data_IF_808437726019
#
_entry.id   IF_808437726019
#
_cell.length_a   1.000
_cell.length_b   1.000
_cell.length_c   1.000
_cell.angle_alpha   90.00
_cell.angle_beta   90.00
_cell.angle_gamma   90.00
#
_symmetry.space_group_name_H-M   'P 1'
#
loop_
_entity.id
_entity.type
_entity.pdbx_description
1 polymer ?
#
# COMPACT_ATOMS: atom_id res chain seq x y z
N UNK A 1 4.42 37.99 2.22
CA UNK A 1 2.87 38.53 2.40
C UNK A 1 3.23 38.83 3.99
N UNK A 2 3.48 40.34 4.17
CA UNK A 2 4.14 40.57 5.56
C UNK A 2 2.74 41.39 5.61
N UNK A 3 2.60 40.34 7.26
CA UNK A 3 1.61 41.23 8.18
C UNK A 3 0.67 42.46 7.82
N UNK A 4 0.00 42.58 6.98
CA UNK A 4 -1.35 42.81 6.49
C UNK A 4 -2.56 42.13 7.82
N UNK A 5 -2.50 41.45 8.51
CA UNK A 5 -3.28 41.02 9.55
C UNK A 5 -2.35 41.19 10.58
N UNK A 6 -2.11 41.58 11.18
CA UNK A 6 -1.80 42.23 12.62
C UNK A 6 -3.38 42.12 13.68
N UNK A 7 -4.09 42.43 13.11
CA UNK A 7 -5.51 42.76 13.82
C UNK A 7 -6.10 41.23 13.60
N UNK A 8 -6.64 41.25 14.84
CA UNK A 8 -6.90 40.12 15.56
C UNK A 8 -7.53 39.90 15.32
N UNK A 9 -7.90 38.37 14.69
CA UNK A 9 -9.27 37.46 14.26
C UNK A 9 -8.84 36.87 12.39
N UNK A 10 -8.30 37.56 11.58
CA UNK A 10 -8.26 37.17 9.98
C UNK A 10 -7.07 36.28 10.36
N UNK A 11 -5.77 36.90 10.70
CA UNK A 11 -4.66 36.08 10.86
C UNK A 11 -4.21 34.38 11.58
N UNK A 12 -5.11 34.68 12.76
CA UNK A 12 -5.66 33.43 13.02
C UNK A 12 -6.56 32.60 12.72
N UNK A 13 -7.78 32.89 12.22
CA UNK A 13 -8.22 32.07 11.25
C UNK A 13 -7.43 31.20 10.11
N UNK A 14 -6.28 32.03 9.28
CA UNK A 14 -5.31 31.58 7.95
C UNK A 14 -4.22 30.64 8.92
N UNK A 15 -4.26 30.58 9.91
CA UNK A 15 -3.37 29.59 10.44
C UNK A 15 -4.01 28.21 11.52
N UNK A 16 -5.31 27.73 11.23
CA UNK A 16 -5.68 26.69 11.85
C UNK A 16 -5.62 25.27 11.03
N UNK A 17 -5.33 25.52 9.82
CA UNK A 17 -5.43 24.51 8.81
C UNK A 17 -4.54 24.11 8.23
N UNK A 18 -3.59 23.29 7.63
CA UNK A 18 -3.05 23.32 7.08
C UNK A 18 -3.38 21.91 6.03
N UNK A 19 -3.46 22.00 4.41
CA UNK A 19 -3.21 20.72 4.06
C UNK A 19 -2.28 20.78 2.72
N UNK A 20 -1.91 19.63 2.46
CA UNK A 20 -0.67 19.20 1.94
C UNK A 20 -0.17 17.87 1.65
N UNK A 21 1.09 17.13 1.26
CA UNK A 21 1.51 16.25 0.84
C UNK A 21 3.13 15.96 1.53
N UNK A 22 2.71 15.57 2.86
CA UNK A 22 3.70 15.83 3.28
C UNK A 22 4.40 14.11 3.36
N UNK A 23 5.67 13.63 4.05
CA UNK A 23 6.43 13.00 4.37
C UNK A 23 7.23 13.29 6.00
N UNK A 24 5.96 12.83 6.83
CA UNK A 24 6.75 13.30 8.30
C UNK A 24 7.30 12.17 9.04
N UNK A 25 8.12 12.23 9.55
CA UNK A 25 9.04 11.51 10.45
C UNK A 25 8.41 10.60 11.92
N UNK A 26 7.97 9.69 12.03
CA UNK A 26 7.12 8.51 12.81
C UNK A 26 5.70 8.48 12.07
N UNK A 27 5.38 8.79 11.19
CA UNK A 27 4.26 8.72 10.43
C UNK A 27 4.11 6.91 9.83
N UNK A 28 2.75 6.55 10.31
CA UNK A 28 3.26 5.13 9.60
C UNK A 28 2.89 4.96 7.80
N UNK A 29 3.71 4.31 7.44
CA UNK A 29 4.01 4.62 6.16
C UNK A 29 2.88 3.27 5.69
N UNK A 30 2.95 2.06 6.08
CA UNK A 30 2.44 0.75 6.06
C UNK A 30 2.27 0.01 7.62
N UNK A 31 1.48 -1.14 7.89
CA UNK A 31 1.28 -1.87 8.78
C UNK A 31 2.58 -2.04 9.50
N UNK A 32 2.84 -2.16 10.68
CA UNK A 32 4.06 -1.96 11.05
C UNK A 32 5.69 -1.16 10.90
N UNK A 33 5.27 -0.61 9.79
CA UNK A 33 6.38 0.27 9.83
C UNK A 33 6.06 2.00 9.32
N UNK A 34 7.21 2.86 10.00
CA UNK A 34 7.25 4.23 10.39
C UNK A 34 8.30 4.80 9.46
N UNK A 35 7.70 5.91 9.23
CA UNK A 35 8.74 7.06 8.13
C UNK A 35 9.77 7.30 9.12
N UNK A 36 11.34 7.04 8.84
CA UNK A 36 11.90 7.17 9.87
C UNK A 36 12.46 8.71 9.41
N UNK A 37 12.81 8.92 7.64
CA UNK A 37 13.91 9.83 7.48
C UNK A 37 12.60 10.79 7.20
N UNK A 38 11.53 11.37 6.87
CA UNK A 38 10.68 12.45 7.09
C UNK A 38 10.90 13.82 7.65
N UNK A 39 10.26 14.81 7.19
CA UNK A 39 10.33 16.21 8.22
C UNK A 39 9.73 15.91 9.16
N UNK A 40 10.52 16.56 10.04
CA UNK A 40 10.53 17.37 11.62
C UNK A 40 8.91 17.45 11.19
N UNK A 41 7.89 17.14 12.43
CA UNK A 41 6.58 17.46 12.75
C UNK A 41 6.27 19.23 13.45
N UNK A 42 7.24 19.54 14.03
CA UNK A 42 7.62 20.85 14.33
C UNK A 42 7.22 21.61 13.44
N UNK A 43 7.85 21.86 12.40
CA UNK A 43 7.79 22.84 11.13
C UNK A 43 6.30 23.26 11.06
N UNK A 44 5.38 22.48 11.41
CA UNK A 44 4.04 22.05 11.25
C UNK A 44 3.15 22.61 12.80
N UNK A 45 3.98 22.66 13.32
CA UNK A 45 3.66 23.19 15.00
C UNK A 45 2.76 23.98 15.06
N UNK A 46 2.71 25.25 14.42
CA UNK A 46 1.78 26.19 14.18
C UNK A 46 0.45 26.36 13.42
N UNK A 47 0.18 25.25 12.75
CA UNK A 47 -1.55 24.96 12.69
C UNK A 47 -1.95 24.14 13.83
N UNK A 48 -3.46 24.23 14.13
CA UNK A 48 -4.21 23.18 15.33
C UNK A 48 -4.25 21.69 14.30
N UNK A 49 -4.78 22.11 13.30
CA UNK A 49 -4.45 20.61 12.39
C UNK A 49 -4.00 20.70 11.00
N UNK A 50 -3.01 19.19 10.34
CA UNK A 50 -2.74 19.25 9.20
C UNK A 50 -3.32 18.28 8.89
N UNK A 51 -3.56 18.43 7.84
CA UNK A 51 -4.33 17.09 6.69
C UNK A 51 -3.48 16.46 5.86
N UNK A 52 -2.81 15.45 5.80
CA UNK A 52 -1.35 15.09 4.42
C UNK A 52 -2.20 14.05 3.68
N UNK A 53 -2.03 14.36 2.42
CA UNK A 53 -1.89 13.09 2.01
C UNK A 53 -0.23 12.22 2.02
N UNK A 54 0.00 11.56 0.92
CA UNK A 54 1.54 10.60 0.80
C UNK A 54 1.31 9.41 0.94
N UNK A 55 1.25 9.21 2.66
CA UNK A 55 0.74 7.48 2.95
C UNK A 55 -0.65 7.28 2.44
N UNK A 56 -0.57 5.85 2.05
CA UNK A 56 -1.87 5.26 1.86
C UNK A 56 -2.79 5.11 2.95
N UNK A 57 -2.13 4.91 4.20
CA UNK A 57 -2.81 4.72 5.28
C UNK A 57 -3.02 5.88 6.24
N UNK A 58 -4.56 5.30 6.48
CA UNK A 58 -4.75 6.68 7.72
C UNK A 58 -3.75 6.55 8.72
N UNK A 59 -3.23 7.98 9.22
CA UNK A 59 -2.86 7.79 10.54
C UNK A 59 -2.94 8.99 11.19
N UNK A 60 -2.26 9.50 12.75
CA UNK A 60 -1.91 10.65 12.73
C UNK A 60 -0.59 10.79 13.41
N UNK A 61 -0.29 11.93 13.31
CA UNK A 61 1.07 12.14 14.19
C UNK A 61 1.12 13.51 14.75
N UNK A 62 0.75 13.78 16.09
CA UNK A 62 0.64 14.92 17.08
C UNK A 62 -0.99 15.96 15.92
N UNK A 63 -0.52 16.83 15.44
CA UNK A 63 -1.46 17.30 14.80
C UNK A 63 -1.71 17.60 13.58
N UNK A 64 -1.07 16.50 12.67
CA UNK A 64 -1.25 16.08 11.31
C UNK A 64 -1.88 14.76 11.51
N UNK A 65 -2.68 14.80 10.94
CA UNK A 65 -3.19 13.69 10.07
C UNK A 65 -3.02 12.67 8.64
N UNK A 66 -2.64 11.88 8.40
CA UNK A 66 -3.00 11.17 6.68
C UNK A 66 -4.15 10.96 6.65
N UNK A 67 -4.66 11.33 5.37
CA UNK A 67 -6.08 10.96 5.44
C UNK A 67 -6.12 9.58 4.57
N UNK A 68 -4.93 8.87 4.21
CA UNK A 68 -4.83 7.69 3.32
C UNK A 68 -5.25 8.11 1.78
N UNK A 69 -5.20 7.06 1.16
CA UNK A 69 -5.76 6.78 -0.20
C UNK A 69 -7.29 6.49 -0.47
N UNK A 70 -8.20 7.30 -1.45
CA UNK A 70 -9.08 6.98 -1.36
C UNK A 70 -9.35 5.87 -2.12
N UNK A 71 -8.61 5.21 -2.46
CA UNK A 71 -8.56 4.10 -3.26
C UNK A 71 -7.76 2.91 -3.18
N UNK A 72 -7.55 1.58 -3.43
CA UNK A 72 -6.29 0.73 -3.57
C UNK A 72 -5.12 1.02 -5.23
N UNK A 73 -4.44 1.15 -4.60
CA UNK A 73 -3.40 1.32 -5.81
C UNK A 73 -2.17 0.84 -5.87
N UNK A 74 -1.99 -0.08 -4.91
CA UNK A 74 -0.74 -1.17 -5.06
C UNK A 74 -1.35 -2.50 -4.50
N UNK A 75 -0.88 -3.54 -4.29
CA UNK A 75 -0.91 -4.77 -3.67
C UNK A 75 -0.95 -4.68 -1.67
N UNK A 76 -0.25 -3.74 -1.41
CA UNK A 76 0.31 -2.90 0.02
C UNK A 76 -0.93 -2.58 0.46
N UNK A 77 -2.41 -2.09 -0.24
CA UNK A 77 -3.49 -1.86 -0.09
C UNK A 77 -4.67 -2.63 0.02
N UNK A 78 -4.23 -3.98 -0.10
CA UNK A 78 -5.06 -4.92 -0.14
C UNK A 78 -5.37 -4.73 1.52
N UNK A 79 -6.81 -5.43 1.68
CA UNK A 79 -7.42 -5.68 3.02
C UNK A 79 -7.36 -4.13 3.60
N UNK A 80 -6.94 -2.94 3.27
CA UNK A 80 -7.17 -1.62 3.79
C UNK A 80 -8.53 -1.12 3.37
N UNK A 81 -9.40 -0.67 4.47
CA UNK A 81 -10.38 0.26 4.37
C UNK A 81 -9.73 1.72 3.45
N UNK A 82 -10.55 2.32 2.45
CA UNK A 82 -10.28 2.96 1.47
C UNK A 82 -11.51 4.56 1.66
N UNK A 83 -11.17 6.02 1.80
CA UNK A 83 -11.78 6.62 2.11
C UNK A 83 -11.49 8.05 1.35
N UNK A 84 -12.90 8.97 0.83
CA UNK A 84 -12.57 10.14 0.40
C UNK A 84 -13.18 10.92 1.64
N UNK A 85 -12.16 12.03 1.61
CA UNK A 85 -13.23 13.24 2.35
C UNK A 85 -13.46 14.45 2.00
N UNK A 86 -14.83 14.67 3.04
CA UNK A 86 -15.36 15.62 2.65
C UNK A 86 -14.71 17.00 4.02
N UNK A 87 -14.55 17.69 3.47
CA UNK A 87 -14.01 19.29 4.28
C UNK A 87 -15.46 20.13 4.24
N UNK A 88 -15.74 20.44 5.70
CA UNK A 88 -16.48 22.04 5.65
C UNK A 88 -15.64 23.20 6.22
N UNK A 89 -15.79 23.87 5.04
CA UNK A 89 -14.90 24.91 5.66
C UNK A 89 -15.67 26.08 6.75
N UNK A 90 -16.89 25.88 6.80
CA UNK A 90 -17.23 26.54 7.95
C UNK A 90 -17.35 26.24 9.42
N UNK A 91 -17.77 24.96 9.48
CA UNK A 91 -17.01 24.27 11.08
C UNK A 91 -15.77 23.52 11.30
N UNK A 92 -15.31 23.65 10.22
CA UNK A 92 -13.71 23.10 9.94
C UNK A 92 -13.49 21.73 10.26
N UNK A 93 -14.70 21.01 9.87
CA UNK A 93 -15.02 19.08 10.22
C UNK A 93 -14.36 18.87 9.17
N UNK A 94 -13.62 17.42 9.16
CA UNK A 94 -13.08 16.67 7.88
C UNK A 94 -13.93 15.35 8.32
N UNK A 95 -15.20 15.17 7.28
CA UNK A 95 -16.29 14.17 7.14
C UNK A 95 -15.37 12.78 6.18
N UNK A 96 -14.93 11.88 6.58
CA UNK A 96 -14.53 10.51 5.61
C UNK A 96 -15.75 9.62 5.28
N UNK A 97 -16.01 9.80 4.11
CA UNK A 97 -16.64 8.81 3.44
C UNK A 97 -16.44 7.21 2.93
N UNK A 98 -16.48 6.57 3.22
CA UNK A 98 -15.81 5.01 2.96
C UNK A 98 -15.94 4.68 1.76
N UNK A 99 -15.35 4.73 0.91
CA UNK A 99 -15.26 3.83 -0.51
C UNK A 99 -15.01 2.32 -0.18
N UNK A 100 -16.50 1.56 -0.47
CA UNK A 100 -16.37 0.38 -0.31
C UNK A 100 -15.65 -0.97 -1.82
N UNK A 101 -15.52 0.16 -2.54
CA UNK A 101 -15.11 -0.25 -3.87
C UNK A 101 -13.37 -1.08 -3.85
N UNK A 102 -13.50 -2.08 -3.95
CA UNK A 102 -11.85 -2.91 -4.13
C UNK A 102 -10.98 -3.03 -5.46
N UNK A 103 -10.15 -2.95 -5.89
CA UNK A 103 -9.32 -3.15 -6.93
C UNK A 103 -8.86 -4.54 -7.36
N UNK A 104 -8.39 -5.16 -5.81
CA UNK A 104 -7.41 -6.50 -4.93
C UNK A 104 -7.84 -7.28 -4.61
N UNK A 105 -8.13 -8.57 -5.15
CA UNK A 105 -8.55 -9.69 -4.33
C UNK A 105 -7.45 -10.75 -4.41
N UNK A 106 -7.51 -11.40 -3.40
CA UNK A 106 -6.57 -12.61 -3.32
C UNK A 106 -7.99 -14.02 -2.97
N UNK A 107 -7.12 -14.74 -3.81
CA UNK A 107 -8.05 -16.09 -4.27
C UNK A 107 -6.81 -17.63 -3.71
N UNK A 108 -7.43 -17.64 -2.48
CA UNK A 108 -6.80 -18.70 -1.92
C UNK A 108 -7.18 -20.15 -2.34
N UNK A 109 -6.25 -21.25 -2.66
CA UNK A 109 -6.88 -22.49 -3.31
C UNK A 109 -5.95 -23.54 -2.17
N UNK A 110 -6.78 -24.64 -1.89
CA UNK A 110 -6.10 -25.49 -0.50
C UNK A 110 -6.98 -26.84 -0.50
N UNK A 111 -6.90 -27.27 -1.85
CA UNK A 111 -7.60 -28.81 -2.27
C UNK A 111 -7.53 -30.12 -1.23
N UNK A 112 -6.49 -29.91 0.15
CA UNK A 112 -6.70 -30.05 1.46
C UNK A 112 -7.58 -29.64 2.69
N UNK A 113 -8.17 -29.03 2.16
CA UNK A 113 -9.57 -28.07 2.79
C UNK A 113 -10.47 -28.39 2.52
N UNK A 114 -10.96 -27.77 1.13
CA UNK A 114 -11.62 -28.02 -0.22
C UNK A 114 -12.31 -29.09 -0.74
N UNK A 115 -13.51 -29.79 -1.38
CA UNK A 115 -13.84 -30.53 -1.62
C UNK A 115 -14.07 -30.14 -3.60
N UNK A 116 -13.95 -30.72 -4.29
CA UNK A 116 -14.46 -30.82 -5.58
C UNK A 116 -15.35 -30.09 -5.88
N UNK A 117 -16.59 -30.55 -5.41
CA UNK A 117 -17.55 -29.98 -4.97
C UNK A 117 -17.95 -28.44 -4.64
N UNK A 118 -17.14 -28.10 -3.52
CA UNK A 118 -16.93 -26.95 -2.78
C UNK A 118 -16.45 -26.07 -3.80
N UNK A 119 -15.79 -26.26 -4.46
CA UNK A 119 -14.52 -25.36 -5.69
C UNK A 119 -15.61 -25.05 -6.89
N UNK A 120 -16.17 -26.20 -6.91
CA UNK A 120 -16.94 -26.05 -8.14
C UNK A 120 -18.27 -25.06 -7.99
N UNK A 121 -18.64 -25.33 -7.28
CA UNK A 121 -19.97 -24.45 -6.87
C UNK A 121 -19.91 -23.25 -6.01
N UNK A 122 -18.40 -22.67 -5.64
CA UNK A 122 -17.92 -21.46 -5.26
C UNK A 122 -18.44 -20.23 -5.77
N UNK A 123 -18.78 -19.33 -5.49
CA UNK A 123 -19.16 -18.00 -6.33
C UNK A 123 -18.02 -17.46 -6.33
N UNK A 124 -17.70 -16.90 -7.73
CA UNK A 124 -16.63 -15.96 -8.11
C UNK A 124 -16.27 -14.70 -8.58
N UNK A 125 -18.00 -14.49 -8.79
CA UNK A 125 -18.27 -13.25 -8.69
C UNK A 125 -17.50 -11.93 -8.51
N UNK A 126 -17.12 -12.08 -6.82
CA UNK A 126 -16.16 -10.65 -6.62
C UNK A 126 -15.32 -10.79 -6.89
N UNK A 127 -14.48 -11.39 -7.72
CA UNK A 127 -13.36 -10.80 -8.66
C UNK A 127 -13.59 -10.26 -9.91
N UNK A 128 -14.96 -9.77 -10.52
CA UNK A 128 -15.14 -9.65 -11.41
C UNK A 128 -14.91 -8.05 -11.39
N UNK A 129 -13.56 -7.77 -12.98
CA UNK A 129 -13.12 -6.97 -12.66
C UNK A 129 -12.04 -5.82 -11.41
N UNK A 130 -11.30 -7.33 -11.34
CA UNK A 130 -10.52 -7.01 -10.01
C UNK A 130 -9.05 -7.83 -10.83
N UNK A 131 -8.15 -7.06 -10.33
CA UNK A 131 -6.96 -7.49 -9.62
C UNK A 131 -6.73 -8.84 -9.05
N UNK A 132 -6.22 -10.15 -9.45
CA UNK A 132 -6.28 -11.31 -8.48
C UNK A 132 -4.86 -12.21 -8.21
N UNK A 133 -4.88 -12.04 -7.21
CA UNK A 133 -3.64 -12.99 -6.95
C UNK A 133 -4.55 -14.73 -6.47
N UNK A 134 -3.77 -15.66 -7.22
CA UNK A 134 -4.17 -17.27 -6.76
C UNK A 134 -3.25 -17.29 -5.67
N UNK A 135 -3.56 -17.97 -4.37
CA UNK A 135 -2.55 -18.25 -3.47
C UNK A 135 -2.78 -19.95 -3.24
N UNK A 136 -1.98 -20.78 -3.74
CA UNK A 136 -1.73 -21.85 -3.96
C UNK A 136 -1.17 -22.43 -2.63
N UNK A 137 -2.19 -22.92 -1.62
CA UNK A 137 -1.68 -23.27 -0.51
C UNK A 137 -1.39 -24.81 -0.36
N UNK A 138 -2.10 -26.04 -1.10
CA UNK A 138 -1.99 -27.00 -1.57
C UNK A 138 -2.18 -27.72 -3.02
N UNK A 139 -1.73 -28.52 -3.76
CA UNK A 139 -2.66 -28.76 -4.53
C UNK A 139 -2.09 -29.77 -5.31
N UNK A 140 -2.49 -30.80 -4.52
CA UNK A 140 -2.51 -32.58 -4.62
C UNK A 140 -3.11 -32.69 -5.54
N UNK A 141 -4.17 -32.45 -6.22
CA UNK A 141 -5.37 -32.90 -7.56
C UNK A 141 -5.01 -30.98 -8.85
N UNK A 142 -4.90 -31.17 -9.55
CA UNK A 142 -4.70 -30.48 -10.55
C UNK A 142 -5.43 -30.61 -10.85
N UNK A 143 -6.52 -30.97 -11.70
CA UNK A 143 -7.64 -31.23 -12.29
C UNK A 143 -8.52 -30.29 -11.67
N UNK A 144 -8.63 -30.26 -9.96
CA UNK A 144 -9.06 -29.15 -9.41
C UNK A 144 -8.86 -27.74 -9.48
N UNK A 145 -7.63 -27.82 -9.07
CA UNK A 145 -6.94 -26.49 -9.91
C UNK A 145 -7.68 -25.88 -10.96
N UNK A 146 -7.03 -26.84 -12.13
CA UNK A 146 -7.42 -26.28 -13.27
C UNK A 146 -8.86 -25.58 -13.57
N UNK A 147 -10.16 -26.84 -12.79
CA UNK A 147 -11.33 -26.14 -12.63
C UNK A 147 -11.45 -24.88 -12.07
N UNK A 148 -11.12 -24.76 -10.96
CA UNK A 148 -11.19 -23.27 -10.38
C UNK A 148 -10.51 -22.05 -11.12
N UNK A 149 -9.49 -22.57 -11.86
CA UNK A 149 -9.21 -21.12 -12.60
C UNK A 149 -9.57 -20.96 -13.94
N UNK A 150 -10.08 -21.69 -14.77
CA UNK A 150 -10.87 -21.77 -15.39
C UNK A 150 -12.70 -20.86 -14.83
N UNK A 151 -13.05 -21.00 -13.79
CA UNK A 151 -14.25 -20.60 -13.17
C UNK A 151 -14.03 -19.10 -12.42
N UNK A 152 -12.59 -19.05 -12.59
CA UNK A 152 -12.01 -17.53 -11.77
C UNK A 152 -11.69 -17.01 -13.18
N UNK A 153 -11.35 -17.29 -14.60
CA UNK A 153 -11.15 -16.82 -15.52
C UNK A 153 -12.44 -16.48 -16.49
N UNK A 154 -13.57 -17.42 -15.73
CA UNK A 154 -15.32 -17.30 -16.37
C UNK A 154 -16.05 -15.53 -15.79
N UNK A 155 -15.04 -15.45 -14.26
CA UNK A 155 -15.52 -14.31 -13.68
C UNK A 155 -15.05 -12.94 -14.09
N UNK A 156 -14.71 -12.99 -15.14
CA UNK A 156 -13.83 -11.96 -15.82
C UNK A 156 -13.08 -10.81 -15.32
N UNK A 157 -12.06 -11.55 -13.98
CA UNK A 157 -10.80 -10.80 -13.61
C UNK A 157 -9.83 -9.51 -14.86
N UNK A 158 -9.80 -9.02 -14.19
CA UNK A 158 -8.83 -7.73 -15.05
C UNK A 158 -7.62 -8.29 -15.08
N UNK A 159 -7.11 -8.77 -14.32
CA UNK A 159 -5.55 -9.90 -14.45
C UNK A 159 -5.41 -10.50 -12.94
N UNK A 160 -5.08 -12.22 -13.57
CA UNK A 160 -4.97 -13.35 -12.47
C UNK A 160 -3.08 -13.50 -12.47
N UNK A 161 -2.74 -13.52 -11.41
CA UNK A 161 -1.69 -14.15 -11.16
C UNK A 161 -1.72 -15.47 -10.13
N UNK A 162 -1.00 -16.10 -10.46
CA UNK A 162 -0.96 -17.53 -9.23
C UNK A 162 0.39 -17.45 -8.71
N UNK A 163 0.54 -17.66 -7.48
CA UNK A 163 1.68 -17.27 -6.44
C UNK A 163 1.51 -19.33 -5.99
N UNK A 164 2.91 -20.07 -6.42
CA UNK A 164 2.96 -21.20 -6.06
C UNK A 164 3.33 -21.28 -5.25
N UNK A 165 4.46 -20.89 -4.64
CA UNK A 165 5.43 -20.44 -3.53
C UNK A 165 4.84 -20.15 -2.72
N UNK A 166 4.79 -20.90 -1.28
CA UNK A 166 4.60 -20.78 0.23
C UNK A 166 5.84 -19.77 0.55
N UNK A 167 6.81 -20.07 0.46
CA UNK A 167 8.31 -19.75 0.79
C UNK A 167 8.46 -18.01 0.28
N UNK A 168 7.83 -17.77 -0.77
CA UNK A 168 8.15 -16.13 -0.63
C UNK A 168 6.65 -15.66 -0.53
N UNK A 169 5.92 -16.02 0.44
CA UNK A 169 5.08 -15.51 0.69
C UNK A 169 4.98 -15.20 2.36
N UNK A 170 5.70 -15.87 3.19
CA UNK A 170 6.36 -15.75 4.65
C UNK A 170 7.32 -14.55 4.53
N UNK A 171 8.16 -14.21 3.07
CA UNK A 171 8.65 -12.98 2.80
C UNK A 171 8.06 -11.25 2.45
N UNK A 172 6.33 -11.80 2.36
CA UNK A 172 6.16 -10.78 2.01
C UNK A 172 4.69 -10.54 2.99
N UNK A 173 4.05 -11.68 3.76
CA UNK A 173 3.04 -11.12 5.51
C UNK A 173 4.02 -10.43 5.67
N UNK A 174 3.79 -9.36 6.42
CA UNK A 174 3.62 -7.86 7.38
C UNK A 174 4.78 -8.17 8.15
N UNK A 175 5.34 -9.62 8.69
CA UNK A 175 6.28 -10.04 9.94
C UNK A 175 7.80 -9.82 9.52
N UNK A 176 8.21 -9.54 8.16
CA UNK A 176 9.62 -9.73 7.61
C UNK A 176 10.13 -7.89 7.46
N UNK A 177 9.19 -7.02 8.10
CA UNK A 177 10.13 -5.71 7.63
C UNK A 177 10.85 -5.46 8.39
N UNK A 178 11.28 -6.27 9.68
CA UNK A 178 12.35 -5.86 10.32
C UNK A 178 13.57 -6.15 9.72
N UNK A 179 13.65 -6.63 8.41
CA UNK A 179 14.76 -6.56 7.54
C UNK A 179 14.84 -6.06 6.05
N UNK A 180 14.05 -4.61 5.65
CA UNK A 180 13.72 -3.53 4.90
C UNK A 180 15.81 -3.51 4.76
N UNK A 181 16.24 -4.21 3.69
CA UNK A 181 17.42 -3.95 3.42
C UNK A 181 17.74 -2.92 2.52
N UNK A 182 18.49 -2.51 2.87
CA UNK A 182 18.68 -0.84 1.93
C UNK A 182 18.93 -0.83 0.76
N UNK A 183 18.18 -0.18 0.06
CA UNK A 183 18.16 -0.37 -1.42
C UNK A 183 19.12 -0.42 -2.65
N UNK A 184 20.40 -0.49 -1.95
CA UNK A 184 22.02 -1.26 -2.25
C UNK A 184 21.88 -2.32 -1.95
N UNK A 185 21.50 -2.81 -0.53
CA UNK A 185 21.61 -4.28 -0.39
C UNK A 185 21.14 -5.22 -1.37
N UNK A 186 20.16 -4.40 -1.87
CA UNK A 186 18.83 -5.17 -2.68
C UNK A 186 19.51 -5.27 -3.95
N UNK A 187 19.86 -3.94 -4.48
CA UNK A 187 20.59 -3.69 -5.63
C UNK A 187 21.88 -5.15 -6.34
N UNK A 188 22.73 -5.02 -5.35
CA UNK A 188 23.94 -5.50 -5.17
C UNK A 188 23.57 -7.51 -4.98
N UNK A 189 22.51 -7.57 -4.21
CA UNK A 189 21.90 -9.02 -4.29
C UNK A 189 21.56 -9.25 -5.70
N UNK A 190 20.64 -8.57 -6.47
CA UNK A 190 20.09 -8.76 -7.89
C UNK A 190 21.39 -8.82 -9.01
N UNK A 191 22.20 -8.00 -8.60
CA UNK A 191 23.38 -7.92 -9.79
C UNK A 191 24.23 -9.27 -9.41
N UNK A 192 24.19 -9.80 -7.94
CA UNK A 192 25.31 -10.68 -7.61
C UNK A 192 24.02 -12.24 -8.47
N UNK A 193 22.90 -11.98 -8.78
CA UNK A 193 22.06 -13.27 -8.88
C UNK A 193 22.11 -13.11 -10.89
N UNK A 194 22.22 -12.04 -11.17
CA UNK A 194 22.49 -11.99 -12.92
C UNK A 194 23.61 -12.67 -13.05
N UNK A 195 23.25 -13.66 -14.15
CA UNK A 195 24.11 -14.28 -15.16
C UNK A 195 24.84 -13.42 -16.27
N UNK A 196 25.88 -12.42 -15.82
CA UNK A 196 26.61 -11.89 -16.54
C UNK A 196 27.62 -12.09 -16.64
N UNK A 197 28.54 -12.42 -17.59
CA UNK A 197 30.37 -12.25 -17.84
C UNK A 197 30.91 -11.30 -17.69
N UNK A 198 31.30 -10.93 -16.96
CA UNK A 198 32.69 -10.37 -16.03
C UNK A 198 32.50 -8.89 -16.06
N UNK A 199 31.19 -8.28 -16.08
CA UNK A 199 31.05 -6.91 -15.71
C UNK A 199 30.38 -6.51 -14.40
N UNK A 200 30.27 -7.36 -13.75
CA UNK A 200 28.92 -6.86 -12.20
C UNK A 200 29.13 -5.76 -11.16
N UNK A 201 30.68 -5.59 -11.09
CA UNK A 201 31.45 -4.92 -10.36
C UNK A 201 31.06 -3.23 -10.77
N UNK A 202 31.47 -2.89 -12.33
CA UNK A 202 31.18 -1.63 -13.14
C UNK A 202 29.94 -1.12 -12.74
N UNK A 203 29.11 -2.35 -13.03
CA UNK A 203 27.50 -2.55 -13.34
C UNK A 203 26.88 -1.55 -11.35
N UNK A 204 27.25 -1.80 -10.34
CA UNK A 204 27.19 -2.02 -9.15
C UNK A 204 27.58 -0.27 -8.76
N UNK A 205 28.77 -0.06 -9.35
CA UNK A 205 29.49 0.81 -9.42
C UNK A 205 28.35 2.28 -9.90
N UNK A 206 28.35 2.11 -10.93
CA UNK A 206 27.35 2.78 -11.80
C UNK A 206 25.88 3.09 -11.13
N UNK A 207 24.95 1.57 -10.68
CA UNK A 207 23.80 1.87 -9.90
C UNK A 207 24.05 2.41 -8.62
N UNK A 208 25.49 2.35 -8.04
CA UNK A 208 25.32 3.36 -6.72
C UNK A 208 26.03 4.20 -6.80
N UNK A 209 26.30 5.07 -7.90
CA UNK A 209 26.46 6.65 -8.38
C UNK A 209 25.24 7.13 -8.83
N UNK A 210 24.51 5.79 -9.06
CA UNK A 210 23.29 6.88 -9.95
C UNK A 210 21.84 6.87 -8.45
N UNK A 211 22.41 6.23 -8.05
CA UNK A 211 21.02 6.01 -6.28
C UNK A 211 21.56 7.15 -5.41
N UNK A 212 22.60 7.65 -5.27
CA UNK A 212 23.67 8.89 -4.80
C UNK A 212 23.65 9.96 -4.96
#
# INVERSE_FOLDING_TARGET
IRDLYSSRGLGDLYKRQCFGHFEIEGALMMPGMTCQHGLDHTYLKRFDKVYSGHFHQKSEVKNIKYLGSQMQFTWSDYGDEKYFHIFDTETREMTPIHNPLTMFEKCFYDDTKESFETISTKDYTKYTGKFTKVIVVNKDNPYWFDSMIDKLHAANPLHVVVVDDHKHMDLMDDDDIEGVEDTLTILEKYIDGLEIQGQKKPLLELMTSLYN
#
